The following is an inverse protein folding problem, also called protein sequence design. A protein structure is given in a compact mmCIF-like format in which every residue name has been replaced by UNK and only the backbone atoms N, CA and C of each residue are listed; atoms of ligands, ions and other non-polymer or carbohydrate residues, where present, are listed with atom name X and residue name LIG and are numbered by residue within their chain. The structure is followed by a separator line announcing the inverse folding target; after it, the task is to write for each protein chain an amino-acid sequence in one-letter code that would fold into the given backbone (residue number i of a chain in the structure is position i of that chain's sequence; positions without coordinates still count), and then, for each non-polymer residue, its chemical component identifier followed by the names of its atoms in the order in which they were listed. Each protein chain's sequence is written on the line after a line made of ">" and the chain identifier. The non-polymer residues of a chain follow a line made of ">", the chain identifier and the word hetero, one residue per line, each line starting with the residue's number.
data_IF_721741054359
#
_entry.id   IF_721741054359
#
_cell.length_a   1.000
_cell.length_b   1.000
_cell.length_c   1.000
_cell.angle_alpha   90.00
_cell.angle_beta   90.00
_cell.angle_gamma   90.00
#
_symmetry.space_group_name_H-M   'P 1'
#
loop_
_entity.id
_entity.type
_entity.pdbx_description
1 polymer ?
#
# COMPACT_ATOMS: atom_id res chain seq x y z
N UNK A 1 -10.04 7.31 -0.62
CA UNK A 1 -9.86 6.11 -1.35
C UNK A 1 -10.77 4.49 -0.65
N UNK A 2 -11.23 4.23 -0.90
CA UNK A 2 -12.31 2.78 -0.81
C UNK A 2 -11.31 1.46 -0.90
N UNK A 3 -11.16 0.44 0.14
CA UNK A 3 -10.78 -0.33 0.02
C UNK A 3 -11.37 -1.60 -0.09
N UNK A 4 -12.07 -2.33 -0.81
CA UNK A 4 -13.14 -3.89 -0.89
C UNK A 4 -12.23 -4.93 -0.57
N UNK A 5 -12.31 -5.65 -0.06
CA UNK A 5 -11.74 -7.09 0.32
C UNK A 5 -12.86 -8.19 0.15
N UNK A 6 -12.53 -8.96 -0.67
CA UNK A 6 -13.52 -10.28 -1.20
C UNK A 6 -12.90 -11.62 -1.29
N UNK A 7 -13.37 -12.04 0.08
CA UNK A 7 -12.87 -13.86 -0.16
C UNK A 7 -10.99 -13.67 0.01
N UNK A 8 -10.71 -13.27 0.52
CA UNK A 8 -8.86 -13.29 0.36
C UNK A 8 -8.54 -14.18 0.86
N UNK A 9 -7.46 -14.67 -0.13
CA UNK A 9 -6.71 -15.96 0.64
C UNK A 9 -5.31 -16.16 0.03
N UNK A 10 -4.51 -16.42 0.93
CA UNK A 10 -3.49 -16.62 0.84
C UNK A 10 -2.49 -17.91 1.13
N UNK A 11 -1.84 -18.77 0.29
CA UNK A 11 -1.21 -20.21 0.73
C UNK A 11 -0.12 -19.74 0.47
N UNK A 12 1.38 -19.97 1.03
CA UNK A 12 2.38 -20.20 0.68
C UNK A 12 2.95 -21.97 0.71
N UNK A 13 2.89 -22.62 -0.31
CA UNK A 13 2.40 -23.67 0.03
C UNK A 13 1.89 -24.64 0.53
N UNK A 14 2.31 -25.40 1.57
CA UNK A 14 1.50 -26.33 2.50
C UNK A 14 1.18 -25.22 3.90
N UNK A 15 1.07 -23.71 3.98
CA UNK A 15 0.72 -22.72 4.52
C UNK A 15 -0.06 -22.29 4.27
N UNK A 16 -1.38 -22.21 4.95
CA UNK A 16 -2.61 -20.90 4.87
C UNK A 16 -2.37 -19.90 5.90
N UNK A 17 -1.74 -18.76 4.98
CA UNK A 17 -1.00 -17.76 5.62
C UNK A 17 -2.59 -16.53 5.32
N UNK A 18 -3.50 -17.15 4.80
CA UNK A 18 -4.87 -15.92 5.18
C UNK A 18 -5.50 -16.68 4.81
N UNK A 19 -6.71 -16.61 5.33
CA UNK A 19 -8.03 -17.72 5.20
C UNK A 19 -9.25 -16.65 5.09
N UNK A 20 -9.70 -16.66 3.80
CA UNK A 20 -10.97 -16.03 3.28
C UNK A 20 -11.70 -14.64 4.12
N UNK A 21 -10.69 -14.15 3.97
CA UNK A 21 -11.41 -12.78 4.64
C UNK A 21 -11.88 -11.42 3.83
N UNK A 22 -12.51 -10.63 4.57
CA UNK A 22 -13.92 -10.20 3.52
C UNK A 22 -13.95 -8.86 4.47
N UNK A 23 -13.42 -7.52 4.11
CA UNK A 23 -13.51 -6.14 4.62
C UNK A 23 -13.65 -5.15 3.88
N UNK A 24 -13.93 -3.94 4.58
CA UNK A 24 -14.11 -2.51 3.50
C UNK A 24 -13.27 -1.48 4.30
N UNK A 25 -12.34 -1.03 4.18
CA UNK A 25 -12.04 0.23 4.70
C UNK A 25 -12.62 1.53 3.69
N UNK A 26 -13.47 2.31 4.26
CA UNK A 26 -14.10 3.13 3.65
C UNK A 26 -13.02 4.99 3.47
N UNK A 27 -13.25 5.64 2.24
CA UNK A 27 -13.10 6.53 2.15
C UNK A 27 -12.75 7.82 3.70
N UNK A 28 -11.84 7.96 3.90
CA UNK A 28 -11.28 9.03 5.09
C UNK A 28 -11.18 8.39 6.59
N UNK A 29 -11.44 7.50 6.49
CA UNK A 29 -11.30 6.23 7.80
C UNK A 29 -10.17 5.99 7.94
N UNK A 30 -9.23 5.72 9.37
CA UNK A 30 -8.30 5.13 9.87
C UNK A 30 -8.84 3.89 10.48
N UNK A 31 -8.60 2.94 10.26
CA UNK A 31 -8.16 1.35 10.29
C UNK A 31 -7.32 0.58 10.84
N UNK A 32 -7.43 -0.28 11.86
CA UNK A 32 -6.24 -0.90 12.20
C UNK A 32 -6.46 -2.13 12.20
N UNK A 33 -5.67 -3.06 11.75
CA UNK A 33 -5.58 -4.43 11.48
C UNK A 33 -4.67 -5.23 12.66
N UNK A 34 -5.57 -6.04 13.54
CA UNK A 34 -4.76 -6.17 14.80
C UNK A 34 -4.98 -7.82 15.08
N UNK A 35 -4.26 -7.86 15.09
CA UNK A 35 -3.89 -9.79 15.61
C UNK A 35 -2.52 -10.16 16.14
N UNK A 36 -2.30 -11.38 16.34
CA UNK A 36 -1.11 -11.73 16.95
C UNK A 36 -0.22 -11.86 15.79
N UNK A 37 1.46 -12.32 16.51
CA UNK A 37 2.37 -12.17 15.02
C UNK A 37 1.74 -14.24 14.51
N UNK A 38 2.35 -13.72 12.77
CA UNK A 38 2.42 -14.81 12.19
C UNK A 38 0.88 -14.55 11.55
N UNK A 39 -0.45 -14.37 12.33
CA UNK A 39 -1.74 -14.44 11.92
C UNK A 39 -1.72 -13.58 10.01
N UNK A 40 -1.13 -13.18 9.38
CA UNK A 40 -1.00 -12.72 8.10
C UNK A 40 -1.32 -11.48 7.92
N UNK A 41 -1.31 -10.81 8.98
CA UNK A 41 -1.18 -9.59 8.94
C UNK A 41 -0.60 -8.45 7.94
N UNK A 42 0.64 -8.53 7.75
CA UNK A 42 1.76 -8.55 6.34
C UNK A 42 1.74 -9.20 4.96
N UNK A 43 0.78 -10.20 5.08
CA UNK A 43 0.57 -10.50 3.54
C UNK A 43 -0.39 -10.07 3.44
N UNK A 44 -1.68 -9.74 4.33
CA UNK A 44 -2.97 -8.95 3.47
C UNK A 44 -2.57 -7.71 3.23
N UNK A 45 -1.69 -6.72 4.21
CA UNK A 45 -1.25 -5.64 3.86
C UNK A 45 -0.40 -5.46 2.15
N UNK A 46 0.40 -6.57 2.30
CA UNK A 46 0.63 -6.41 0.76
C UNK A 46 0.05 -7.06 -0.66
N UNK A 47 -1.01 -8.16 -0.14
CA UNK A 47 -1.97 -8.47 -1.10
C UNK A 47 -2.55 -7.06 -1.44
N UNK A 48 -3.17 -6.09 -0.21
CA UNK A 48 -3.73 -4.54 -0.63
C UNK A 48 -2.81 -3.42 -1.30
N UNK A 49 -1.39 -3.41 -1.68
CA UNK A 49 -0.72 -2.90 -1.75
C UNK A 49 -0.15 -3.66 -3.29
N UNK A 50 -1.20 -4.76 -3.96
CA UNK A 50 -0.26 -5.63 -4.76
C UNK A 50 1.28 -6.09 -5.20
N UNK A 51 1.79 -5.97 -4.19
CA UNK A 51 3.02 -6.56 -3.67
C UNK A 51 2.95 -7.86 -3.83
N UNK A 52 2.09 -9.10 -3.02
CA UNK A 52 1.74 -10.06 -3.06
C UNK A 52 0.70 -10.70 -3.73
N UNK A 53 0.42 -11.35 -4.99
CA UNK A 53 -0.78 -11.70 -5.29
C UNK A 53 -1.74 -12.89 -4.49
N UNK A 54 -2.69 -12.70 -4.48
CA UNK A 54 -3.54 -13.81 -3.49
C UNK A 54 -3.50 -15.14 -4.05
N UNK A 55 -4.26 -15.89 -4.03
CA UNK A 55 -4.09 -17.07 -4.05
C UNK A 55 -5.40 -17.28 -4.63
N UNK A 56 -6.36 -17.01 -4.13
CA UNK A 56 -7.62 -16.62 -4.56
C UNK A 56 -8.39 -15.40 -3.96
N UNK A 57 -9.56 -15.15 -4.72
CA UNK A 57 -10.30 -13.85 -3.74
C UNK A 57 -9.28 -12.51 -4.51
N UNK A 58 -10.07 -11.24 -4.17
CA UNK A 58 -10.38 -10.20 -4.85
C UNK A 58 -9.68 -9.05 -3.83
N UNK A 59 -9.11 -7.85 -4.22
CA UNK A 59 -8.82 -6.71 -3.64
C UNK A 59 -9.46 -5.67 -4.63
N UNK A 60 -10.37 -4.46 -4.32
CA UNK A 60 -10.81 -3.87 -5.23
C UNK A 60 -10.34 -2.45 -4.66
N UNK A 61 -9.92 -1.50 -5.39
CA UNK A 61 -9.43 0.03 -4.82
C UNK A 61 -10.26 0.65 -5.70
N UNK A 62 -11.00 1.46 -5.06
CA UNK A 62 -12.16 2.52 -5.66
C UNK A 62 -12.77 1.86 -6.70
N UNK A 63 -13.20 0.87 -6.77
CA UNK A 63 -14.28 -0.19 -6.86
C UNK A 63 -13.14 -1.23 -8.97
N UNK A 64 -11.75 -0.62 -8.53
CA UNK A 64 -11.08 -1.33 -9.01
C UNK A 64 -10.51 -2.30 -8.74
N UNK A 65 -10.30 -3.34 -9.53
CA UNK A 65 -9.81 -4.52 -9.15
C UNK A 65 -7.96 -4.24 -9.53
N UNK A 66 -7.36 -4.69 -8.07
CA UNK A 66 -5.50 -3.92 -8.41
C UNK A 66 -4.78 -5.04 -8.76
N UNK A 67 -5.70 -6.08 -9.89
CA UNK A 67 -4.70 -7.36 -10.34
C UNK A 67 -4.72 -7.09 -11.56
N UNK A 68 -5.72 -6.41 -12.27
CA UNK A 68 -5.77 -5.21 -13.08
C UNK A 68 -4.28 -5.09 -13.92
N UNK A 69 -3.90 -5.38 -14.66
CA UNK A 69 -2.85 -4.83 -15.14
C UNK A 69 -2.98 -3.14 -15.30
N UNK A 70 -4.10 -2.86 -16.17
CA UNK A 70 -4.42 -1.42 -16.45
C UNK A 70 -4.41 -0.80 -15.91
N UNK A 71 -5.14 -0.97 -15.27
CA UNK A 71 -5.37 -0.18 -13.43
C UNK A 71 -4.38 -0.15 -12.76
N UNK A 72 -3.82 -1.13 -12.45
CA UNK A 72 -2.55 -1.15 -11.65
C UNK A 72 -1.73 -0.43 -10.96
N UNK A 73 -1.24 0.29 -12.47
CA UNK A 73 -0.27 1.87 -12.60
C UNK A 73 -1.32 2.81 -11.60
N UNK A 74 -2.23 3.17 -12.35
CA UNK A 74 -3.05 4.20 -12.18
C UNK A 74 -3.42 3.90 -10.03
N UNK A 75 -3.56 2.76 -9.36
CA UNK A 75 -3.73 2.77 -8.55
C UNK A 75 -2.71 3.03 -7.77
N UNK A 76 -1.52 2.51 -8.03
CA UNK A 76 -0.60 2.53 -7.37
C UNK A 76 -0.13 3.93 -7.01
N UNK A 77 -0.25 4.63 -8.47
CA UNK A 77 0.32 6.13 -8.18
C UNK A 77 -0.45 7.17 -6.89
N UNK A 78 -1.75 6.55 -6.42
CA UNK A 78 -2.32 7.09 -5.76
C UNK A 78 -2.22 6.72 -4.17
N UNK A 79 -1.49 5.57 -4.47
CA UNK A 79 -0.98 4.72 -2.39
C UNK A 79 0.33 5.16 -2.35
N UNK A 80 0.37 5.09 -0.91
CA UNK A 80 1.78 4.84 -0.33
C UNK A 80 1.72 4.19 0.88
N UNK A 81 3.51 3.53 1.12
CA UNK A 81 3.78 2.49 1.94
C UNK A 81 4.49 3.07 2.54
N UNK A 82 4.66 3.39 4.36
CA UNK A 82 5.20 3.25 5.40
C UNK A 82 5.96 1.84 5.98
N UNK A 83 6.80 1.38 5.86
CA UNK A 83 7.32 0.22 6.96
C UNK A 83 8.76 0.45 7.68
N UNK A 84 8.27 -0.18 8.75
CA UNK A 84 9.54 -0.03 9.88
C UNK A 84 10.99 -0.14 9.35
N UNK A 85 10.59 -0.95 8.25
CA UNK A 85 12.21 -2.30 7.35
C UNK A 85 12.78 -1.14 6.31
N UNK A 86 11.90 0.13 6.13
CA UNK A 86 12.50 0.80 4.91
C UNK A 86 13.22 2.26 5.36
N UNK A 87 13.91 2.45 5.34
CA UNK A 87 14.37 3.73 5.53
C UNK A 87 14.84 4.37 4.19
N UNK A 88 14.74 5.83 4.32
CA UNK A 88 15.39 6.72 3.52
C UNK A 88 16.70 6.77 3.38
N UNK A 89 17.07 6.99 1.99
CA UNK A 89 18.88 6.84 1.68
C UNK A 89 19.47 7.55 2.73
N UNK A 90 19.94 7.28 3.97
CA UNK A 90 20.81 7.83 4.95
C UNK A 90 21.68 8.95 4.45
N UNK A 91 22.55 8.50 2.97
CA UNK A 91 23.32 9.80 2.42
C UNK A 91 22.50 10.74 2.04
N UNK A 92 21.51 10.73 1.63
CA UNK A 92 20.98 12.05 1.40
C UNK A 92 20.36 13.17 2.46
N UNK A 93 20.16 14.19 2.11
CA UNK A 93 19.27 15.00 3.26
C UNK A 93 17.97 15.13 3.34
N UNK A 94 17.12 15.44 4.22
CA UNK A 94 15.73 15.75 4.25
C UNK A 94 15.18 16.03 2.77
N UNK A 95 15.75 17.39 2.49
CA UNK A 95 15.48 17.76 1.15
C UNK A 95 15.62 17.26 0.15
N UNK A 96 17.07 16.43 0.19
CA UNK A 96 17.63 16.36 -1.52
C UNK A 96 16.66 14.47 -1.28
N UNK A 97 16.06 13.60 -0.24
CA UNK A 97 15.33 12.85 -0.07
C UNK A 97 13.23 13.64 -0.79
N UNK A 98 12.89 14.45 0.08
CA UNK A 98 11.79 14.85 -0.27
C UNK A 98 11.67 15.05 -1.67
N UNK A 99 12.96 15.69 -2.47
CA UNK A 99 12.96 15.86 -3.99
C UNK A 99 12.82 14.89 -4.51
N UNK A 100 13.71 14.17 -4.41
CA UNK A 100 13.91 12.60 -5.05
C UNK A 100 12.51 11.92 -5.02
N UNK A 101 11.63 11.49 -3.86
CA UNK A 101 10.23 11.03 -3.78
C UNK A 101 9.37 12.07 -4.39
N UNK A 102 9.49 13.59 -4.14
CA UNK A 102 8.74 14.29 -4.86
C UNK A 102 8.37 14.19 -6.72
N UNK A 103 9.59 14.24 -7.41
CA UNK A 103 10.19 13.78 -8.52
C UNK A 103 9.21 12.43 -8.89
N UNK A 104 9.80 11.63 -8.17
CA UNK A 104 8.83 10.03 -8.66
C UNK A 104 7.29 9.97 -8.61
N UNK A 105 6.87 10.94 -7.75
CA UNK A 105 5.33 11.01 -8.12
C UNK A 105 4.63 11.80 -8.57
N UNK A 106 5.98 12.62 -9.51
CA UNK A 106 5.18 13.59 -10.06
C UNK A 106 4.67 14.74 -9.79
N UNK A 107 5.37 15.25 -8.23
CA UNK A 107 4.25 16.88 -7.48
C UNK A 107 4.89 17.70 -7.84
N UNK A 108 3.44 18.27 -8.37
CA UNK A 108 3.64 19.92 -9.40
C UNK A 108 4.07 20.49 -7.85
N UNK A 109 4.84 21.62 -7.99
CA UNK A 109 5.16 22.87 -7.41
C UNK A 109 6.08 22.60 -6.39
N UNK A 110 7.09 21.30 -6.50
CA UNK A 110 7.44 20.66 -5.64
C UNK A 110 8.63 21.50 -4.78
N UNK A 111 9.46 22.52 -5.28
CA UNK A 111 10.13 23.38 -4.25
C UNK A 111 9.20 24.20 -3.38
N UNK A 112 8.15 24.54 -3.62
CA UNK A 112 7.14 25.52 -2.80
C UNK A 112 6.68 24.48 -1.27
N UNK A 113 6.26 22.96 -2.09
CA UNK A 113 5.89 22.29 -0.79
C UNK A 113 6.82 21.50 0.08
N UNK A 114 8.05 21.26 -0.70
CA UNK A 114 8.97 21.09 0.43
C UNK A 114 9.49 22.18 1.69
N UNK A 115 10.04 23.22 0.87
CA UNK A 115 10.18 24.38 1.28
C UNK A 115 8.96 24.72 2.70
N UNK A 116 7.40 24.21 2.46
CA UNK A 116 6.59 24.53 3.36
C UNK A 116 6.20 23.31 4.38
N UNK A 117 7.16 22.11 4.18
CA UNK A 117 6.89 20.77 4.80
C UNK A 117 8.57 21.39 6.02
N UNK A 118 9.81 21.70 5.47
CA UNK A 118 10.76 21.93 6.21
C UNK A 118 10.55 22.94 7.71
N UNK A 119 9.60 24.09 7.40
CA UNK A 119 9.88 24.76 8.19
C UNK A 119 8.59 24.11 9.50
#
# INVERSE_FOLDING_TARGET
>A
MTIEIKNLNKNYNNILAVKNINFTINKGSITGLLGPNGCGKTTTIGMMLGLIKPSSGTVFINNQNIENENNRTKILEKMNFISPYVELPKKLTVEENLKVYGKMYGVNNLQNKISNLMK
#
